data_IF_319599819134
#
_entry.id   IF_319599819134
#
_cell.length_a   1.000
_cell.length_b   1.000
_cell.length_c   1.000
_cell.angle_alpha   90.00
_cell.angle_beta   90.00
_cell.angle_gamma   90.00
#
_symmetry.space_group_name_H-M   'P 1'
#
loop_
_entity.id
_entity.type
_entity.pdbx_description
1 polymer ?
#
# COMPACT_ATOMS: atom_id res chain seq x y z
N UNK A 1 -10.74 -34.99 61.92
CA UNK A 1 -11.70 -33.44 62.16
C UNK A 1 -11.30 -33.42 61.01
N UNK A 2 -12.94 -32.56 60.46
CA UNK A 2 -13.66 -32.29 59.74
C UNK A 2 -14.27 -31.63 58.31
N UNK A 3 -14.76 -31.77 57.20
CA UNK A 3 -15.48 -31.12 56.32
C UNK A 3 -16.65 -30.32 57.01
N UNK A 4 -17.28 -29.47 56.65
CA UNK A 4 -17.38 -28.30 55.12
C UNK A 4 -16.55 -26.86 55.48
N UNK A 5 -17.27 -26.17 54.25
CA UNK A 5 -18.10 -26.31 53.58
C UNK A 5 -17.61 -25.10 52.62
N UNK A 6 -18.91 -24.93 51.25
CA UNK A 6 -18.38 -23.55 50.58
C UNK A 6 -19.42 -22.66 51.00
N UNK A 7 -19.44 -21.13 50.32
CA UNK A 7 -20.66 -20.44 50.30
C UNK A 7 -20.51 -20.18 48.98
N UNK A 8 -21.33 -19.72 48.05
CA UNK A 8 -21.78 -19.05 46.82
C UNK A 8 -21.59 -17.25 47.56
N UNK A 9 -20.68 -16.55 47.17
CA UNK A 9 -20.87 -15.27 46.50
C UNK A 9 -21.18 -14.82 45.20
N UNK A 10 -22.05 -14.48 44.45
CA UNK A 10 -22.58 -13.36 43.50
C UNK A 10 -22.13 -12.18 43.68
N UNK A 11 -21.22 -11.93 42.73
CA UNK A 11 -20.96 -10.07 41.94
C UNK A 11 -20.99 -9.83 40.77
N UNK A 12 -21.75 -8.79 40.80
CA UNK A 12 -22.22 -8.86 39.21
C UNK A 12 -20.60 -8.32 38.54
N UNK A 13 -20.84 -8.82 36.88
CA UNK A 13 -19.51 -8.73 35.92
C UNK A 13 -20.56 -7.02 35.46
N UNK A 14 -19.98 -6.07 35.80
CA UNK A 14 -20.34 -4.53 34.84
C UNK A 14 -20.07 -4.83 33.66
N UNK A 15 -20.93 -5.17 32.68
CA UNK A 15 -20.08 -5.23 31.26
C UNK A 15 -19.32 -3.88 30.77
N UNK A 16 -18.04 -4.16 30.29
CA UNK A 16 -16.85 -3.26 30.03
C UNK A 16 -17.18 -3.09 28.07
N UNK A 17 -18.37 -1.72 28.42
CA UNK A 17 -18.44 -1.16 27.13
C UNK A 17 -17.20 -0.48 26.96
N UNK A 18 -16.13 -1.38 26.10
CA UNK A 18 -15.31 -0.18 25.13
C UNK A 18 -15.75 0.68 24.75
N UNK A 19 -15.53 1.58 24.73
CA UNK A 19 -15.90 2.67 23.87
C UNK A 19 -15.07 2.30 22.14
N UNK A 20 -16.13 2.43 21.32
CA UNK A 20 -16.06 2.18 19.80
C UNK A 20 -14.92 3.88 19.59
N UNK A 21 -13.80 3.69 19.84
CA UNK A 21 -12.79 4.75 19.58
C UNK A 21 -13.26 5.32 17.77
N UNK A 22 -13.77 6.17 17.70
CA UNK A 22 -14.27 6.12 16.01
C UNK A 22 -13.28 6.14 14.86
N UNK A 23 -13.56 5.27 14.14
CA UNK A 23 -12.19 5.29 12.99
C UNK A 23 -12.95 6.69 12.19
N UNK A 24 -12.34 7.78 12.17
CA UNK A 24 -12.75 9.16 11.60
C UNK A 24 -12.47 8.22 10.07
N UNK A 25 -13.01 7.54 9.01
CA UNK A 25 -12.98 7.61 8.21
C UNK A 25 -13.11 8.49 6.99
N UNK A 26 -11.84 9.50 7.46
CA UNK A 26 -12.30 10.96 7.27
C UNK A 26 -10.86 11.95 6.82
N UNK A 27 -9.67 10.90 6.71
CA UNK A 27 -8.72 11.67 6.15
C UNK A 27 -7.81 10.47 5.18
N UNK A 28 -8.35 10.81 3.65
CA UNK A 28 -7.76 10.05 2.89
C UNK A 28 -6.56 11.14 2.44
N UNK A 29 -5.46 10.70 3.15
CA UNK A 29 -4.06 11.69 2.63
C UNK A 29 -3.90 11.60 0.74
N UNK A 30 -4.22 12.91 0.69
CA UNK A 30 -3.93 13.14 -0.70
C UNK A 30 -2.83 12.48 -1.73
N UNK A 31 -3.28 11.41 -2.01
CA UNK A 31 -2.26 10.58 -2.54
C UNK A 31 -1.02 11.60 -3.69
N UNK A 32 -0.29 11.68 -3.40
CA UNK A 32 0.92 12.18 -4.08
C UNK A 32 0.51 12.40 -5.99
N UNK A 33 0.92 12.92 -6.41
CA UNK A 33 0.74 12.88 -7.79
C UNK A 33 1.43 11.82 -8.64
N UNK A 34 2.34 10.70 -8.25
CA UNK A 34 3.19 9.83 -8.42
C UNK A 34 2.68 8.35 -7.74
N UNK A 35 2.20 8.42 -6.54
CA UNK A 35 1.64 7.31 -5.29
C UNK A 35 0.28 6.75 -6.99
N UNK A 36 -0.72 7.53 -7.46
CA UNK A 36 -1.98 6.92 -8.11
C UNK A 36 -1.40 6.48 -9.55
N UNK A 37 -0.35 6.41 -10.63
CA UNK A 37 0.29 5.96 -11.62
C UNK A 37 1.14 4.47 -10.78
N UNK A 38 1.92 4.65 -9.83
CA UNK A 38 2.59 3.49 -9.31
C UNK A 38 1.38 2.58 -8.75
N UNK A 39 0.42 2.86 -8.16
CA UNK A 39 -0.56 1.58 -7.47
C UNK A 39 -1.46 1.08 -8.90
N UNK A 40 -1.68 2.15 -10.20
CA UNK A 40 -2.63 1.73 -11.57
C UNK A 40 -1.61 0.40 -11.90
N UNK A 41 -0.37 0.56 -12.50
CA UNK A 41 0.71 -0.16 -12.57
C UNK A 41 0.87 -1.17 -11.77
N UNK A 42 0.92 -1.35 -10.34
CA UNK A 42 0.75 -2.67 -9.46
C UNK A 42 -0.32 -3.59 -9.58
N UNK A 43 -1.37 -3.01 -9.50
CA UNK A 43 -2.49 -3.41 -10.00
C UNK A 43 -2.59 -4.32 -11.50
N UNK A 44 -2.57 -3.58 -12.27
CA UNK A 44 -2.24 -3.60 -13.95
C UNK A 44 -1.41 -4.91 -13.89
N UNK A 45 0.05 -5.02 -13.25
CA UNK A 45 0.94 -5.99 -13.35
C UNK A 45 0.45 -7.29 -12.76
N UNK A 46 -0.06 -7.32 -11.29
CA UNK A 46 -0.98 -8.40 -10.84
C UNK A 46 -1.77 -8.98 -11.75
N UNK A 47 -2.59 -8.56 -12.13
CA UNK A 47 -4.07 -8.72 -12.92
C UNK A 47 -3.52 -9.78 -13.85
N UNK A 48 -2.02 -9.23 -14.70
CA UNK A 48 -1.88 -9.32 -16.21
C UNK A 48 -1.16 -11.04 -16.02
N UNK A 49 -0.09 -10.89 -14.61
CA UNK A 49 0.58 -11.92 -13.90
C UNK A 49 -0.37 -13.28 -13.48
N UNK A 50 -1.49 -12.84 -12.91
CA UNK A 50 -2.34 -13.74 -12.33
C UNK A 50 -3.11 -14.34 -13.42
N UNK A 51 -4.00 -13.70 -14.24
CA UNK A 51 -4.76 -14.27 -15.76
C UNK A 51 -3.97 -14.92 -16.93
N UNK A 52 -2.22 -14.84 -16.32
CA UNK A 52 -1.74 -15.28 -17.88
C UNK A 52 -1.71 -14.44 -18.52
N UNK A 53 -2.60 -13.84 -19.43
CA UNK A 53 -2.91 -13.17 -20.68
C UNK A 53 -1.21 -12.17 -21.53
N UNK A 54 -0.45 -12.34 -20.86
CA UNK A 54 0.66 -11.77 -21.45
C UNK A 54 0.95 -11.90 -22.77
N UNK A 55 0.48 -13.19 -23.10
CA UNK A 55 0.84 -13.79 -24.34
C UNK A 55 0.33 -13.23 -25.32
N UNK A 56 -0.90 -12.22 -25.18
CA UNK A 56 -2.08 -11.61 -26.36
C UNK A 56 -1.45 -10.50 -26.19
N UNK A 57 -1.33 -10.09 -27.50
CA UNK A 57 -0.95 -8.46 -28.30
C UNK A 57 -1.43 -7.46 -27.42
N UNK A 58 -2.53 -7.12 -28.07
CA UNK A 58 -3.63 -6.07 -26.85
C UNK A 58 -3.46 -5.78 -25.30
N UNK A 59 -3.00 -7.09 -24.32
CA UNK A 59 -2.98 -7.22 -23.09
C UNK A 59 -1.49 -6.40 -22.93
N UNK A 60 -0.86 -6.81 -24.02
CA UNK A 60 0.96 -6.00 -23.98
C UNK A 60 0.51 -4.94 -24.11
N UNK A 61 0.47 -4.08 -25.26
CA UNK A 61 0.16 -2.57 -25.14
C UNK A 61 -0.70 -1.84 -24.07
N UNK A 62 -1.73 -2.36 -23.83
CA UNK A 62 -2.46 -1.66 -22.63
C UNK A 62 -1.34 -2.06 -21.39
N UNK A 63 -0.63 -2.96 -20.90
CA UNK A 63 0.37 -2.74 -19.97
C UNK A 63 1.45 -2.22 -20.42
N UNK A 64 1.39 -2.10 -21.71
CA UNK A 64 2.79 -0.86 -22.01
C UNK A 64 2.21 0.59 -21.83
N UNK A 65 0.85 0.86 -21.92
CA UNK A 65 0.44 2.35 -21.69
C UNK A 65 -0.31 2.45 -20.43
N UNK A 66 0.59 1.51 -19.55
CA UNK A 66 0.10 1.73 -17.90
C UNK A 66 1.38 2.03 -17.66
N UNK A 67 2.50 1.67 -17.73
CA UNK A 67 4.02 1.62 -17.68
C UNK A 67 4.13 3.00 -18.45
N UNK A 68 4.13 3.73 -19.51
CA UNK A 68 4.23 5.05 -19.97
C UNK A 68 4.39 5.68 -18.93
N UNK A 69 2.72 6.09 -17.97
CA UNK A 69 3.32 6.74 -16.71
C UNK A 69 4.11 6.93 -15.87
N UNK A 70 4.88 5.79 -15.61
CA UNK A 70 6.27 6.03 -15.03
C UNK A 70 7.66 6.18 -15.36
N UNK A 71 7.55 6.44 -17.01
CA UNK A 71 9.03 7.06 -17.44
C UNK A 71 9.36 8.45 -16.78
N UNK A 72 8.35 8.99 -16.56
CA UNK A 72 8.33 10.23 -15.68
C UNK A 72 9.14 10.35 -14.32
N UNK A 73 9.21 8.76 -13.73
CA UNK A 73 9.95 8.93 -12.52
C UNK A 73 11.17 8.32 -12.33
N UNK A 74 11.56 8.50 -11.31
CA UNK A 74 13.53 8.00 -10.65
C UNK A 74 13.82 6.43 -11.21
N UNK A 75 12.73 5.98 -11.63
CA UNK A 75 13.37 4.05 -12.20
C UNK A 75 13.97 3.70 -13.10
N UNK A 76 15.08 4.73 -13.51
CA UNK A 76 15.35 4.75 -14.92
C UNK A 76 15.33 4.44 -15.78
N UNK A 77 16.14 3.50 -16.66
CA UNK A 77 15.55 3.09 -18.29
C UNK A 77 14.66 1.98 -18.21
N UNK A 78 14.51 1.71 -17.38
CA UNK A 78 13.39 0.26 -16.71
C UNK A 78 12.00 -0.26 -17.44
N UNK A 79 10.85 1.01 -17.16
CA UNK A 79 9.98 0.99 -17.75
C UNK A 79 9.97 0.68 -19.08
N UNK A 80 11.12 1.92 -19.45
CA UNK A 80 11.34 1.75 -21.50
C UNK A 80 11.56 0.80 -21.65
N UNK A 81 12.28 0.03 -21.27
CA UNK A 81 12.78 -1.51 -21.86
C UNK A 81 11.43 -2.59 -21.44
N UNK A 82 10.79 -2.12 -20.66
CA UNK A 82 9.71 -3.25 -20.49
C UNK A 82 8.46 -2.91 -21.15
N UNK A 83 8.53 -1.29 -21.97
CA UNK A 83 7.69 -1.32 -22.47
C UNK A 83 8.23 -1.25 -24.20
N UNK A 84 9.56 -1.41 -24.38
CA UNK A 84 10.11 -1.79 -25.67
C UNK A 84 9.93 -4.04 -25.72
N UNK A 85 9.94 -4.08 -24.84
CA UNK A 85 9.73 -5.92 -25.13
C UNK A 85 8.17 -5.82 -25.02
N UNK A 86 7.27 -5.40 -24.37
CA UNK A 86 5.55 -5.10 -24.54
C UNK A 86 5.04 -5.27 -26.13
N UNK A 87 5.63 -4.01 -26.89
CA UNK A 87 5.67 -3.57 -28.11
C UNK A 87 6.37 -4.46 -29.06
N UNK A 88 6.23 -5.46 -28.63
CA UNK A 88 7.13 -6.74 -29.66
C UNK A 88 6.30 -7.61 -30.40
N UNK A 89 6.11 -7.54 -31.83
CA UNK A 89 5.49 -7.88 -32.64
C UNK A 89 4.88 -9.28 -32.46
N UNK A 90 3.36 -10.10 -32.76
CA UNK A 90 3.00 -11.42 -31.97
C UNK A 90 3.84 -12.24 -33.01
N UNK A 91 3.73 -13.40 -32.92
CA UNK A 91 3.97 -14.01 -31.27
C UNK A 91 5.27 -13.86 -30.62
N UNK A 92 5.14 -12.93 -29.90
CA UNK A 92 6.51 -12.82 -28.93
C UNK A 92 7.17 -14.52 -28.12
N UNK A 93 8.23 -14.10 -28.47
CA UNK A 93 9.44 -15.80 -27.67
C UNK A 93 9.25 -15.56 -26.74
N UNK A 94 8.98 -16.83 -26.45
CA UNK A 94 9.14 -17.84 -25.14
C UNK A 94 9.79 -17.16 -24.04
N UNK A 95 11.39 -16.80 -24.58
CA UNK A 95 12.18 -16.20 -23.66
C UNK A 95 12.02 -14.64 -23.59
N UNK A 96 11.42 -14.07 -24.03
CA UNK A 96 10.66 -12.64 -24.02
C UNK A 96 9.86 -12.72 -22.87
N UNK A 97 8.93 -13.55 -23.10
CA UNK A 97 8.44 -13.71 -22.13
C UNK A 97 8.18 -14.40 -20.73
N UNK A 98 9.43 -14.72 -20.65
CA UNK A 98 9.70 -15.11 -19.48
C UNK A 98 10.74 -14.19 -18.52
N UNK A 99 11.61 -13.79 -19.82
CA UNK A 99 11.88 -12.20 -19.07
C UNK A 99 11.40 -11.15 -18.81
N UNK A 100 10.36 -10.88 -19.31
CA UNK A 100 9.12 -10.44 -19.28
C UNK A 100 8.53 -10.08 -17.65
N UNK A 101 8.11 -11.52 -17.88
CA UNK A 101 6.96 -11.77 -16.44
C UNK A 101 7.79 -12.03 -15.17
N UNK A 102 9.54 -12.20 -15.05
CA UNK A 102 10.08 -11.78 -14.26
C UNK A 102 10.56 -10.70 -13.68
N UNK A 103 10.67 -9.64 -15.10
CA UNK A 103 11.06 -8.01 -14.69
C UNK A 103 9.78 -7.46 -14.15
N UNK A 104 8.90 -7.81 -14.51
CA UNK A 104 7.41 -7.22 -14.14
C UNK A 104 7.43 -7.42 -12.51
N UNK A 105 7.57 -8.83 -12.16
CA UNK A 105 7.81 -9.00 -11.06
C UNK A 105 8.58 -7.96 -9.98
N UNK A 106 9.64 -7.86 -10.69
CA UNK A 106 10.81 -7.14 -10.00
C UNK A 106 10.79 -5.52 -9.88
N UNK A 107 9.76 -5.27 -10.72
CA UNK A 107 9.47 -3.52 -10.38
C UNK A 107 7.90 -3.72 -9.67
N UNK A 108 7.18 -4.55 -8.79
CA UNK A 108 6.18 -4.40 -7.83
C UNK A 108 6.89 -3.59 -6.72
N UNK A 109 7.64 -3.77 -6.32
CA UNK A 109 8.26 -3.51 -4.91
C UNK A 109 8.26 -2.41 -4.77
N UNK A 110 9.24 -1.92 -5.79
CA UNK A 110 10.06 -0.39 -6.35
C UNK A 110 8.67 0.35 -6.43
N UNK A 111 7.68 0.39 -7.10
CA UNK A 111 6.48 0.77 -7.15
C UNK A 111 5.54 1.04 -6.09
N UNK A 112 5.85 0.08 -5.14
CA UNK A 112 4.89 0.25 -3.73
C UNK A 112 6.09 0.84 -2.96
N UNK A 113 7.23 0.95 -3.12
CA UNK A 113 7.61 1.80 -2.47
C UNK A 113 7.55 3.19 -2.53
N UNK A 114 7.99 3.23 -3.79
CA UNK A 114 7.56 4.80 -4.49
C UNK A 114 5.79 5.36 -3.94
N UNK A 115 5.13 4.39 -3.90
CA UNK A 115 3.80 4.76 -3.58
C UNK A 115 3.75 5.29 -2.19
N UNK A 116 4.22 4.19 -1.57
CA UNK A 116 4.02 4.81 0.07
C UNK A 116 4.59 5.84 0.66
N UNK A 117 5.90 6.13 -0.19
CA UNK A 117 7.00 7.21 0.08
C UNK A 117 6.32 8.20 -0.06
N UNK A 118 5.24 8.48 -1.43
CA UNK A 118 4.54 9.32 -1.80
C UNK A 118 2.54 9.49 -0.92
N UNK A 119 3.11 9.00 0.33
CA UNK A 119 1.74 8.55 1.42
C UNK A 119 2.36 9.60 2.34
N UNK A 120 3.29 9.89 2.75
CA UNK A 120 3.89 10.13 4.24
C UNK A 120 2.74 11.22 4.95
N UNK A 121 2.10 10.26 5.99
CA UNK A 121 1.38 10.84 6.91
C UNK A 121 1.64 11.87 7.18
N UNK A 122 0.57 12.84 7.40
CA UNK A 122 0.13 14.14 7.58
C UNK A 122 0.64 14.48 9.46
N UNK A 123 1.00 13.50 10.26
CA UNK A 123 1.43 14.08 11.43
C UNK A 123 3.26 13.32 12.03
N UNK A 124 3.69 13.43 10.64
CA UNK A 124 5.35 13.22 10.89
C UNK A 124 5.63 14.57 10.87
N UNK A 125 5.94 15.11 12.82
CA UNK A 125 6.65 16.27 13.30
C UNK A 125 6.47 17.50 12.55
N UNK A 126 5.83 18.70 13.50
CA UNK A 126 5.70 19.38 13.71
C UNK A 126 7.29 19.60 14.91
N UNK A 127 8.61 19.70 14.24
CA UNK A 127 9.64 19.68 14.62
C UNK A 127 10.36 21.23 15.11
N UNK A 128 9.08 22.24 14.95
CA UNK A 128 9.56 23.84 15.84
C UNK A 128 8.48 23.92 16.44
N UNK A 129 8.26 23.09 17.86
CA UNK A 129 6.96 23.23 18.34
C UNK A 129 8.50 23.17 20.01
N UNK A 130 8.39 23.85 21.10
CA UNK A 130 10.05 23.86 21.76
C UNK A 130 9.24 23.12 23.23
N UNK A 131 9.91 22.64 24.12
CA UNK A 131 9.23 21.74 24.79
C UNK A 131 8.90 22.14 26.04
N UNK A 132 8.45 23.76 26.40
CA UNK A 132 8.55 24.69 27.30
C UNK A 132 6.82 25.09 27.61
N UNK A 133 6.00 24.50 26.60
CA UNK A 133 4.54 24.65 26.77
C UNK A 133 3.69 23.09 27.52
N UNK A 134 4.19 22.15 28.01
CA UNK A 134 4.16 21.20 28.85
C UNK A 134 3.77 21.43 30.00
N UNK A 135 3.21 22.78 30.52
CA UNK A 135 2.99 23.20 32.25
C UNK A 135 1.59 24.02 32.04
N UNK A 136 0.45 23.73 31.69
CA UNK A 136 -0.86 23.99 32.17
C UNK A 136 -2.11 23.19 32.18
N UNK A 137 -2.15 22.52 32.95
CA UNK A 137 -2.92 21.55 33.73
C UNK A 137 -3.30 22.28 35.07
N UNK A 138 -4.11 23.47 35.06
CA UNK A 138 -4.54 24.34 36.26
C UNK A 138 -6.22 23.10 36.06
N UNK A 139 -6.58 22.32 37.69
CA UNK A 139 -7.93 22.08 37.95
C UNK A 139 -8.61 23.17 38.31
N UNK A 140 -9.67 23.16 38.01
CA UNK A 140 -10.47 24.32 38.70
C UNK A 140 -11.60 23.54 39.89
N UNK A 141 -11.18 24.18 40.81
CA UNK A 141 -12.00 24.07 42.30
C UNK A 141 -13.42 24.07 41.82
#
# INVERSE_FOLDING_TARGET
MPSPASPLHSAARPAQAMPLGAWSPGEAARPSSQAAPCERAVRAIWRRLDEHDLVDAHVRDELATVLEALTALPLGNRPQRLIGVLRQPDPLDPSHLYWLTRRLLTLVPELQAIARAGQEPAGALRRDMPIDAIDAYQPLD
#
